data_IF_255427645563
#
_entry.id   IF_255427645563
#
_cell.length_a   1.000
_cell.length_b   1.000
_cell.length_c   1.000
_cell.angle_alpha   90.00
_cell.angle_beta   90.00
_cell.angle_gamma   90.00
#
_symmetry.space_group_name_H-M   'P 1'
#
loop_
_entity.id
_entity.type
_entity.pdbx_description
1 polymer ?
#
# COMPACT_ATOMS: atom_id res chain seq x y z
N UNK A 1 10.65 19.57 -36.95
CA UNK A 1 9.49 20.53 -37.96
C UNK A 1 8.08 20.47 -37.08
N UNK A 2 7.45 18.75 -36.59
CA UNK A 2 6.47 18.20 -36.12
C UNK A 2 6.03 19.39 -34.86
N UNK A 3 6.91 19.10 -34.01
CA UNK A 3 6.39 20.38 -32.72
C UNK A 3 5.95 21.50 -32.88
N UNK A 4 6.49 22.16 -33.95
CA UNK A 4 6.27 23.86 -34.29
C UNK A 4 4.78 23.79 -34.76
N UNK A 5 4.54 23.03 -35.54
CA UNK A 5 3.34 22.45 -36.47
C UNK A 5 2.09 22.40 -35.29
N UNK A 6 2.67 21.60 -34.03
CA UNK A 6 1.42 21.12 -32.86
C UNK A 6 1.00 22.33 -32.13
N UNK A 7 2.08 23.42 -32.28
CA UNK A 7 1.73 24.68 -31.12
C UNK A 7 0.86 25.75 -31.96
N UNK A 8 1.14 25.78 -33.35
CA UNK A 8 0.25 26.52 -34.10
C UNK A 8 -1.18 25.58 -34.80
N UNK A 9 -1.11 24.85 -33.92
CA UNK A 9 -3.08 24.63 -34.34
C UNK A 9 -3.25 23.78 -35.51
N UNK A 10 -2.15 23.75 -36.55
CA UNK A 10 -2.05 23.15 -38.30
C UNK A 10 -2.57 21.30 -37.67
N UNK A 11 -2.32 20.53 -36.55
CA UNK A 11 -2.26 18.95 -36.47
C UNK A 11 -3.43 18.97 -35.94
N UNK A 12 -4.68 18.45 -36.32
CA UNK A 12 -5.58 17.44 -35.62
C UNK A 12 -5.21 16.80 -34.88
N UNK A 13 -4.83 16.22 -33.97
CA UNK A 13 -5.09 14.46 -33.86
C UNK A 13 -6.94 14.15 -33.57
N UNK A 14 -6.73 13.19 -34.08
CA UNK A 14 -7.99 12.39 -33.34
C UNK A 14 -7.72 12.01 -32.40
N UNK A 15 -8.81 12.38 -31.36
CA UNK A 15 -8.30 12.58 -30.22
C UNK A 15 -8.92 10.39 -30.10
N UNK A 16 -8.47 9.76 -29.64
CA UNK A 16 -8.46 8.01 -29.71
C UNK A 16 -9.24 7.90 -28.38
N UNK A 17 -10.48 7.58 -28.63
CA UNK A 17 -11.18 7.21 -27.42
C UNK A 17 -10.29 6.44 -26.40
N UNK A 18 -9.64 6.30 -24.95
CA UNK A 18 -8.90 5.74 -24.35
C UNK A 18 -9.97 4.43 -23.99
N UNK A 19 -9.85 3.44 -24.05
CA UNK A 19 -10.70 1.98 -23.25
C UNK A 19 -10.98 2.70 -22.22
N UNK A 20 -12.18 2.25 -21.78
CA UNK A 20 -12.55 2.10 -20.75
C UNK A 20 -11.75 1.47 -19.51
N UNK A 21 -11.00 1.51 -18.68
CA UNK A 21 -10.27 0.44 -18.07
C UNK A 21 -12.20 -0.31 -17.23
N UNK A 22 -11.89 -1.55 -17.67
CA UNK A 22 -12.77 -2.25 -16.89
C UNK A 22 -12.12 -2.57 -15.55
N UNK A 23 -12.88 -2.31 -14.50
CA UNK A 23 -12.73 -2.34 -13.42
C UNK A 23 -12.82 -4.25 -12.95
N UNK A 24 -12.08 -4.83 -12.89
CA UNK A 24 -12.56 -5.68 -12.44
C UNK A 24 -12.61 -6.09 -11.38
N UNK A 25 -13.84 -6.11 -10.45
CA UNK A 25 -14.35 -6.62 -9.29
C UNK A 25 -13.47 -7.44 -8.78
N UNK A 26 -12.70 -7.18 -8.00
CA UNK A 26 -12.43 -8.65 -7.20
C UNK A 26 -13.52 -9.75 -6.66
N UNK A 27 -13.67 -10.72 -6.39
CA UNK A 27 -14.91 -11.43 -5.84
C UNK A 27 -14.73 -10.88 -4.58
N UNK A 28 -15.89 -11.15 -3.94
CA UNK A 28 -16.31 -10.83 -2.63
C UNK A 28 -15.94 -11.80 -1.82
N UNK A 29 -14.96 -11.75 -1.41
CA UNK A 29 -14.70 -13.13 0.19
C UNK A 29 -15.98 -12.85 1.16
N UNK A 30 -16.46 -13.70 1.06
CA UNK A 30 -17.99 -14.50 1.89
C UNK A 30 -17.30 -14.94 2.99
N UNK A 31 -16.44 -15.27 3.22
CA UNK A 31 -16.28 -16.52 4.63
C UNK A 31 -15.04 -15.34 5.39
N UNK A 32 -14.82 -15.24 6.99
CA UNK A 32 -14.31 -14.63 7.78
C UNK A 32 -12.82 -15.26 7.91
N UNK A 33 -11.68 -14.69 7.43
CA UNK A 33 -10.61 -16.05 7.49
C UNK A 33 -9.95 -16.40 6.54
N UNK A 34 -10.81 -16.28 5.73
CA UNK A 34 -10.46 -17.09 4.16
C UNK A 34 -9.11 -16.04 3.78
N UNK A 35 -9.04 -15.32 3.77
CA UNK A 35 -8.14 -14.22 3.14
C UNK A 35 -7.74 -12.93 3.75
N UNK A 36 -6.51 -12.86 4.11
CA UNK A 36 -5.96 -11.64 5.37
C UNK A 36 -5.02 -11.68 4.70
N UNK A 37 -4.77 -9.71 4.35
CA UNK A 37 -4.00 -9.12 3.79
C UNK A 37 -3.05 -8.70 5.06
N UNK A 38 -1.54 -9.16 4.97
CA UNK A 38 -0.56 -8.64 5.86
C UNK A 38 0.01 -7.93 5.35
N UNK A 39 0.26 -6.52 5.96
CA UNK A 39 1.23 -5.80 5.54
C UNK A 39 2.26 -4.62 6.43
N UNK A 40 3.74 -5.13 6.10
CA UNK A 40 4.38 -4.34 7.15
C UNK A 40 5.18 -2.73 6.84
N UNK A 41 4.93 -2.35 7.51
CA UNK A 41 5.35 -0.46 7.15
C UNK A 41 6.47 -0.28 8.08
N UNK A 42 7.79 0.15 7.75
CA UNK A 42 8.89 0.64 8.73
C UNK A 42 8.66 2.36 9.60
N UNK A 43 8.77 2.17 10.57
CA UNK A 43 7.55 3.82 11.34
C UNK A 43 8.70 4.34 10.68
N UNK A 44 8.80 5.76 10.39
CA UNK A 44 9.69 6.86 9.88
C UNK A 44 10.40 7.58 11.51
N UNK A 45 11.39 7.59 11.31
CA UNK A 45 12.50 7.99 12.16
C UNK A 45 11.63 9.40 12.98
N UNK A 46 11.52 10.01 12.40
CA UNK A 46 10.78 11.60 12.76
C UNK A 46 9.69 11.23 13.80
N UNK A 47 9.10 10.18 13.68
CA UNK A 47 7.71 9.57 14.58
C UNK A 47 8.23 9.22 15.65
N UNK A 48 9.67 8.64 16.27
CA UNK A 48 10.21 7.86 17.27
C UNK A 48 10.49 8.99 18.41
N UNK A 49 10.13 8.87 19.48
CA UNK A 49 10.08 9.95 20.92
C UNK A 49 11.31 8.42 21.86
N UNK A 50 11.54 9.98 23.02
CA UNK A 50 12.78 9.06 24.64
C UNK A 50 13.46 7.84 24.08
N UNK A 51 13.59 6.83 24.15
CA UNK A 51 14.69 6.03 24.63
C UNK A 51 14.55 5.32 22.96
N UNK A 52 13.67 5.24 22.36
CA UNK A 52 13.53 4.75 21.01
C UNK A 52 14.27 5.51 19.96
N UNK A 53 14.07 7.02 20.14
CA UNK A 53 14.87 7.78 19.13
C UNK A 53 16.61 8.05 19.68
N UNK A 54 16.66 7.97 21.21
CA UNK A 54 18.07 7.91 21.30
C UNK A 54 19.20 6.79 21.29
N UNK A 55 18.68 6.22 21.29
CA UNK A 55 18.96 4.36 20.81
C UNK A 55 19.15 4.05 19.66
N UNK A 56 18.48 4.90 18.55
CA UNK A 56 18.75 4.55 17.22
C UNK A 56 17.61 3.64 16.95
N UNK A 57 16.75 3.07 17.61
CA UNK A 57 15.85 2.32 17.39
C UNK A 57 15.08 2.10 15.83
N UNK A 58 14.61 0.93 15.51
CA UNK A 58 13.96 1.12 14.42
C UNK A 58 12.18 -0.04 14.92
N UNK A 59 11.40 0.92 14.27
CA UNK A 59 9.99 0.13 14.64
C UNK A 59 9.18 -0.06 13.28
N UNK A 60 8.56 -1.20 13.39
CA UNK A 60 7.83 -1.85 11.86
C UNK A 60 5.85 -1.64 12.70
N UNK A 61 5.21 -1.24 12.03
CA UNK A 61 4.02 -1.38 12.42
C UNK A 61 3.36 -2.69 11.26
N UNK A 62 2.80 -3.58 11.93
CA UNK A 62 2.24 -4.58 10.94
C UNK A 62 0.64 -4.61 11.63
N UNK A 63 -0.05 -4.43 10.18
CA UNK A 63 -1.04 -4.47 9.92
C UNK A 63 -1.62 -5.84 9.59
N UNK A 64 -2.58 -6.39 9.82
CA UNK A 64 -3.58 -7.40 9.50
C UNK A 64 -5.00 -7.21 8.82
N UNK A 65 -5.35 -7.41 8.06
CA UNK A 65 -6.99 -7.35 7.80
C UNK A 65 -7.77 -8.32 6.91
N UNK A 66 -9.07 -8.59 8.12
CA UNK A 66 -9.28 -9.98 6.93
C UNK A 66 -10.32 -9.00 5.97
N UNK A 67 -10.08 -9.43 4.43
CA UNK A 67 -10.46 -9.10 3.29
C UNK A 67 -12.42 -9.14 3.52
N UNK A 68 -13.23 -10.03 4.41
CA UNK A 68 -14.33 -10.47 4.37
C UNK A 68 -15.01 -9.81 5.18
N UNK A 69 -14.11 -9.63 6.46
CA UNK A 69 -15.17 -8.64 7.80
C UNK A 69 -14.52 -7.40 8.41
N UNK A 70 -13.58 -7.20 7.44
CA UNK A 70 -12.56 -5.53 7.04
C UNK A 70 -12.17 -5.75 8.70
N UNK A 71 -12.41 -6.65 9.21
CA UNK A 71 -11.38 -6.30 10.66
C UNK A 71 -10.31 -6.14 11.05
N UNK A 72 -9.54 -5.34 11.50
CA UNK A 72 -8.13 -4.99 11.17
C UNK A 72 -7.11 -4.73 12.56
N UNK A 73 -6.50 -5.54 12.59
CA UNK A 73 -5.33 -5.87 13.73
C UNK A 73 -4.25 -5.15 12.97
N UNK A 74 -3.69 -4.02 14.30
CA UNK A 74 -2.36 -3.31 14.30
C UNK A 74 -1.66 -3.55 15.60
N UNK A 75 -0.45 -3.76 15.13
CA UNK A 75 0.82 -4.07 16.05
C UNK A 75 1.99 -3.16 15.77
N UNK A 76 3.10 -2.61 16.74
CA UNK A 76 3.86 -1.80 16.73
C UNK A 76 5.37 -3.34 17.41
N UNK A 77 6.30 -3.53 16.47
CA UNK A 77 7.09 -4.42 16.84
C UNK A 77 8.15 -3.15 16.93
N UNK A 78 9.29 -4.00 17.84
CA UNK A 78 11.23 -3.31 17.84
C UNK A 78 12.30 -3.97 16.69
N UNK A 79 11.86 -5.09 17.12
CA UNK A 79 12.74 -5.91 15.86
C UNK A 79 11.93 -6.74 14.76
N UNK A 80 12.35 -6.62 13.52
CA UNK A 80 12.23 -7.46 12.34
C UNK A 80 13.01 -8.71 12.15
N UNK A 81 12.93 -9.87 13.02
CA UNK A 81 13.28 -10.94 13.76
C UNK A 81 12.37 -12.20 13.30
N UNK A 82 12.57 -13.01 12.59
CA UNK A 82 11.83 -14.36 11.75
C UNK A 82 10.89 -15.32 13.21
N UNK A 83 11.20 -14.99 14.48
CA UNK A 83 10.99 -15.42 15.47
C UNK A 83 9.83 -14.85 16.06
N UNK A 84 9.16 -13.63 15.96
CA UNK A 84 8.35 -13.26 15.90
C UNK A 84 6.92 -13.82 15.48
N UNK A 85 7.47 -14.29 14.23
CA UNK A 85 5.98 -15.13 13.77
C UNK A 85 5.61 -16.64 13.99
N UNK A 86 6.50 -17.17 15.06
CA UNK A 86 6.35 -18.32 15.56
C UNK A 86 5.29 -18.80 16.75
N UNK A 87 4.95 -17.36 17.48
CA UNK A 87 4.06 -17.65 18.89
C UNK A 87 2.59 -16.49 18.53
N UNK A 88 1.98 -17.06 17.68
CA UNK A 88 0.40 -16.38 17.45
C UNK A 88 -0.27 -17.76 17.03
#
# INVERSE_FOLDING_TARGET
MIYAAKRMGLVKYKKTKKKSRNHRRYPELLIPGEKVQIDVKEVPYNCLRGKALRDGKHFYQWTAIDECTRMRFVYGFEEHTRKTQLNS
#
